data_IF_146732819479
#
_entry.id   IF_146732819479
#
_cell.length_a   1.000
_cell.length_b   1.000
_cell.length_c   1.000
_cell.angle_alpha   90.00
_cell.angle_beta   90.00
_cell.angle_gamma   90.00
#
_symmetry.space_group_name_H-M   'P 1'
#
loop_
_entity.id
_entity.type
_entity.pdbx_description
1 polymer ?
#
# COMPACT_ATOMS: atom_id res chain seq x y z
N UNK A 1 18.99 -12.88 -10.90
CA UNK A 1 18.21 -12.28 -10.81
C UNK A 1 17.01 -11.98 -11.54
N UNK A 2 15.83 -12.34 -11.55
CA UNK A 2 14.87 -12.18 -12.22
C UNK A 2 14.62 -10.22 -12.92
N UNK A 3 14.98 -10.19 -13.63
CA UNK A 3 14.39 -8.44 -14.40
C UNK A 3 13.15 -8.07 -13.85
N UNK A 4 12.99 -7.33 -12.67
CA UNK A 4 11.94 -6.41 -12.46
C UNK A 4 11.34 -5.84 -13.61
N UNK A 5 10.14 -6.12 -14.10
CA UNK A 5 9.20 -5.22 -15.10
C UNK A 5 8.99 -4.06 -14.53
N UNK A 6 9.05 -2.88 -14.73
CA UNK A 6 8.97 -1.72 -14.26
C UNK A 6 7.60 -1.48 -15.14
N UNK A 7 6.26 -0.86 -14.63
CA UNK A 7 5.15 -0.26 -15.37
C UNK A 7 4.62 1.33 -14.73
N UNK A 8 4.48 2.47 -15.56
CA UNK A 8 4.03 3.30 -15.47
C UNK A 8 2.26 3.40 -15.21
N UNK A 9 1.73 4.28 -14.51
CA UNK A 9 0.23 4.50 -14.46
C UNK A 9 0.07 5.51 -13.13
N UNK A 10 -1.01 6.58 -13.51
CA UNK A 10 -1.22 7.42 -13.39
C UNK A 10 -2.04 6.46 -11.63
N UNK A 11 -2.07 7.41 -10.65
CA UNK A 11 -2.81 6.64 -9.58
C UNK A 11 -3.81 7.76 -8.68
N UNK A 12 -4.57 7.84 -7.99
CA UNK A 12 -4.83 8.56 -7.03
C UNK A 12 -3.91 9.22 -5.65
N UNK A 13 -4.37 9.97 -5.07
CA UNK A 13 -3.19 10.35 -3.99
C UNK A 13 -2.81 8.73 -3.03
N UNK A 14 -4.19 8.50 -2.69
CA UNK A 14 -4.60 7.25 -1.74
C UNK A 14 -3.91 5.94 -2.05
N UNK A 15 -3.88 5.36 -3.31
CA UNK A 15 -3.54 4.43 -3.92
C UNK A 15 -1.94 4.29 -4.04
N UNK A 16 -1.25 6.03 -4.68
CA UNK A 16 -0.08 5.99 -4.30
C UNK A 16 0.61 5.97 -2.49
N UNK A 17 -0.21 6.34 -1.63
CA UNK A 17 0.43 6.41 -0.40
C UNK A 17 0.38 4.67 -0.02
N UNK A 18 -0.81 4.01 -0.14
CA UNK A 18 -0.85 2.21 -0.33
C UNK A 18 0.50 1.69 -0.58
N UNK A 19 0.70 2.17 -2.16
CA UNK A 19 2.15 1.40 -3.05
C UNK A 19 3.19 1.64 -1.78
N UNK A 20 3.51 3.22 -1.13
CA UNK A 20 4.41 3.78 -0.21
C UNK A 20 4.98 3.19 0.92
N UNK A 21 3.40 2.54 1.44
CA UNK A 21 3.31 2.24 2.67
C UNK A 21 3.48 0.56 2.70
N UNK A 22 2.87 -0.05 1.76
CA UNK A 22 3.69 -1.23 1.55
C UNK A 22 5.40 -1.50 1.10
N UNK A 23 5.49 -0.90 0.62
CA UNK A 23 7.10 -0.66 0.04
C UNK A 23 8.07 -0.59 1.30
N UNK A 24 7.58 0.49 2.09
CA UNK A 24 8.15 0.81 3.51
C UNK A 24 7.97 -0.19 4.65
N UNK A 25 6.84 -0.98 4.58
CA UNK A 25 6.62 -2.02 5.10
C UNK A 25 8.00 -3.20 4.75
N UNK A 26 8.13 -3.73 3.68
CA UNK A 26 8.73 -4.80 3.05
C UNK A 26 10.49 -4.21 3.13
N UNK A 27 10.89 -2.70 3.18
CA UNK A 27 12.55 -2.11 3.58
C UNK A 27 12.08 -1.57 4.87
N UNK A 28 11.51 -2.53 5.62
CA UNK A 28 11.54 -2.36 7.51
C UNK A 28 12.25 -3.51 7.85
N UNK A 29 11.98 -4.36 7.45
CA UNK A 29 12.23 -5.95 7.55
C UNK A 29 13.58 -5.85 7.79
N UNK A 30 14.03 -6.29 9.11
CA UNK A 30 13.24 -7.19 9.90
C UNK A 30 12.66 -6.42 11.31
N UNK A 31 13.13 -4.85 11.06
CA UNK A 31 12.63 -3.82 12.73
C UNK A 31 11.39 -3.30 12.84
N UNK A 32 10.32 -2.88 11.45
CA UNK A 32 9.50 -2.40 11.09
C UNK A 32 8.27 -3.28 11.61
N UNK A 33 7.88 -3.49 12.31
CA UNK A 33 6.71 -4.65 12.79
C UNK A 33 6.11 -3.97 13.59
N UNK A 34 4.92 -3.96 14.15
CA UNK A 34 3.52 -4.08 13.72
C UNK A 34 2.49 -2.68 12.85
N UNK A 35 2.97 -1.73 13.43
CA UNK A 35 2.37 -0.32 12.78
C UNK A 35 2.27 -0.06 11.32
N UNK A 36 3.48 -0.94 10.64
CA UNK A 36 3.60 -0.32 8.98
C UNK A 36 1.94 -1.15 8.29
N UNK A 37 2.39 -2.19 8.69
CA UNK A 37 1.14 -3.25 8.35
C UNK A 37 0.06 -2.77 8.98
N UNK A 38 -0.39 -2.27 9.90
CA UNK A 38 -1.89 -1.63 10.19
C UNK A 38 -1.82 -0.67 9.61
N UNK A 39 -1.28 0.09 9.12
CA UNK A 39 -1.42 0.87 8.53
C UNK A 39 -1.72 1.35 6.81
N UNK A 40 -1.14 0.19 6.58
CA UNK A 40 -1.57 -0.03 4.91
C UNK A 40 -2.50 -1.24 4.60
N UNK A 41 -3.00 -1.56 5.76
CA UNK A 41 -4.84 -2.44 5.82
C UNK A 41 -5.40 -1.32 5.90
N UNK A 42 -5.37 -0.43 6.68
CA UNK A 42 -6.59 0.65 7.23
C UNK A 42 -6.34 1.65 6.05
N UNK A 43 -5.53 2.12 4.93
CA UNK A 43 -5.44 2.27 3.72
C UNK A 43 -5.79 1.69 2.91
N UNK A 44 -6.05 0.16 2.75
CA UNK A 44 -6.81 -0.70 1.85
C UNK A 44 -8.10 -1.08 2.06
N UNK A 45 -8.92 -1.44 3.58
CA UNK A 45 -9.60 -0.56 3.51
C UNK A 45 -10.60 0.31 3.19
N UNK A 46 -9.97 1.94 3.13
CA UNK A 46 -10.78 3.05 3.21
C UNK A 46 -11.02 2.86 1.21
N UNK A 47 -9.77 2.58 1.24
CA UNK A 47 -9.73 2.84 -0.75
C UNK A 47 -10.82 1.68 -1.24
N UNK A 48 -11.12 0.47 -0.57
CA UNK A 48 -12.09 -0.26 -0.63
C UNK A 48 -13.42 -0.73 -0.51
N UNK A 49 -13.20 0.19 0.73
CA UNK A 49 -15.38 0.69 1.25
C UNK A 49 -15.34 0.90 0.18
N UNK A 50 -17.13 0.03 -0.46
CA UNK A 50 -17.22 0.73 -1.24
C UNK A 50 -18.64 1.88 -0.72
N UNK A 51 -19.02 2.84 -1.80
CA UNK A 51 -20.31 3.42 -0.98
C UNK A 51 -21.12 2.46 -0.37
N UNK A 52 -21.89 2.15 0.64
CA UNK A 52 -22.71 1.22 0.94
C UNK A 52 -24.38 2.27 -0.15
N UNK A 53 -24.71 1.47 -0.85
CA UNK A 53 -25.53 2.29 -1.42
C UNK A 53 -26.70 2.62 -0.53
N UNK A 54 -26.92 3.90 -0.56
CA UNK A 54 -28.06 4.23 0.86
C UNK A 54 -29.41 4.25 -0.28
#
# INVERSE_FOLDING_TARGET
MRKKQKFKMELSFEEKELIESIRNYCNSYPNGYPQLLEYAQDLFDRITDMPKDD
#
